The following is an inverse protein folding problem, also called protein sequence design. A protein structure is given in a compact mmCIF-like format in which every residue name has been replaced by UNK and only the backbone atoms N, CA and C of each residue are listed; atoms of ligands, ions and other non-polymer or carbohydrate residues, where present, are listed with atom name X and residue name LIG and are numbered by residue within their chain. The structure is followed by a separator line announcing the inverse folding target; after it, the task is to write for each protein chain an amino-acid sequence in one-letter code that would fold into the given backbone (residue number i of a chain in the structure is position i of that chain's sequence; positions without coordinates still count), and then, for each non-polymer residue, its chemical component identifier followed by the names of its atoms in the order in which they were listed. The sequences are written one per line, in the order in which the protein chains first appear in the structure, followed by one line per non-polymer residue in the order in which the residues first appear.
data_IF_630675218075
#
_entry.id   IF_630675218075
#
_cell.length_a   1.000
_cell.length_b   1.000
_cell.length_c   1.000
_cell.angle_alpha   90.00
_cell.angle_beta   90.00
_cell.angle_gamma   90.00
#
_symmetry.space_group_name_H-M   'P 1'
#
loop_
_entity.id
_entity.type
_entity.pdbx_description
1 polymer ?
#
# COMPACT_ATOMS: atom_id res chain seq x y z
N UNK A 1 -4.49 -27.41 73.63
CA UNK A 1 -3.46 -28.49 72.60
C UNK A 1 -3.98 -28.06 71.35
N UNK A 2 -2.88 -27.91 69.77
CA UNK A 2 -3.07 -27.32 68.44
C UNK A 2 -3.65 -28.51 68.43
N UNK A 3 -4.17 -27.97 66.97
CA UNK A 3 -4.67 -28.55 65.89
C UNK A 3 -5.15 -27.43 64.71
N UNK A 4 -4.89 -27.30 63.88
CA UNK A 4 -4.55 -26.71 62.52
C UNK A 4 -5.06 -27.46 61.71
N UNK A 5 -6.36 -26.78 60.70
CA UNK A 5 -6.50 -26.96 59.28
C UNK A 5 -6.98 -25.53 59.12
N UNK A 6 -6.60 -25.29 57.74
CA UNK A 6 -6.40 -24.16 56.86
C UNK A 6 -7.39 -24.69 55.62
N UNK A 7 -8.37 -24.23 55.79
CA UNK A 7 -9.05 -23.67 54.29
C UNK A 7 -8.56 -22.41 53.45
N UNK A 8 -7.92 -22.78 52.52
CA UNK A 8 -7.61 -22.12 51.59
C UNK A 8 -8.64 -21.89 50.48
N UNK A 9 -9.38 -20.57 50.57
CA UNK A 9 -10.07 -19.92 49.72
C UNK A 9 -9.38 -19.30 48.38
N UNK A 10 -9.42 -20.03 47.37
CA UNK A 10 -8.66 -19.71 46.14
C UNK A 10 -9.67 -18.52 45.77
N UNK A 11 -9.12 -16.98 45.88
CA UNK A 11 -9.89 -15.83 45.17
C UNK A 11 -9.45 -16.06 44.19
N UNK A 12 -10.39 -16.09 42.95
CA UNK A 12 -10.55 -15.63 41.31
C UNK A 12 -9.83 -14.05 41.81
N UNK A 13 -8.96 -13.28 41.18
CA UNK A 13 -8.48 -12.19 41.05
C UNK A 13 -9.08 -12.12 39.68
N UNK A 14 -9.80 -11.43 39.09
CA UNK A 14 -10.34 -11.13 37.74
C UNK A 14 -9.24 -9.81 37.04
N UNK A 15 -8.20 -10.31 36.98
CA UNK A 15 -7.19 -9.58 36.21
C UNK A 15 -7.79 -8.74 34.69
N UNK A 16 -8.18 -7.79 34.85
CA UNK A 16 -8.82 -7.20 33.66
C UNK A 16 -8.28 -6.28 33.14
N UNK A 17 -7.27 -7.22 32.25
CA UNK A 17 -6.22 -6.49 31.46
C UNK A 17 -6.98 -5.49 30.19
N UNK A 18 -6.49 -4.11 30.83
CA UNK A 18 -7.33 -2.93 29.94
C UNK A 18 -5.75 -2.92 28.78
N UNK A 19 -6.17 -4.09 27.80
CA UNK A 19 -5.54 -3.20 26.71
C UNK A 19 -6.13 -1.97 26.29
N UNK A 20 -5.09 -1.11 26.89
CA UNK A 20 -5.62 0.08 25.91
C UNK A 20 -4.76 0.08 24.49
N UNK A 21 -6.03 0.14 23.83
CA UNK A 21 -5.69 0.13 22.57
C UNK A 21 -4.84 1.78 22.23
N UNK A 22 -3.53 2.09 22.16
CA UNK A 22 -3.37 2.88 22.07
C UNK A 22 -3.35 3.34 20.59
N UNK A 23 -4.15 4.03 20.28
CA UNK A 23 -4.52 4.47 18.30
C UNK A 23 -3.37 4.95 17.82
N UNK A 24 -2.90 3.84 17.35
CA UNK A 24 -1.42 4.46 16.36
C UNK A 24 -1.52 5.75 15.80
N UNK A 25 -0.89 7.15 16.54
CA UNK A 25 -0.94 8.11 15.86
C UNK A 25 0.49 8.02 14.89
N UNK A 26 -0.34 8.27 13.68
CA UNK A 26 0.54 8.40 12.52
C UNK A 26 1.72 8.80 13.20
N UNK A 27 2.88 8.10 13.21
CA UNK A 27 3.83 8.77 14.07
C UNK A 27 4.76 10.03 12.63
N UNK A 28 4.45 11.03 13.62
CA UNK A 28 5.05 12.46 12.15
C UNK A 28 6.68 12.33 12.49
N UNK A 29 7.30 12.33 11.47
CA UNK A 29 8.63 12.77 11.35
C UNK A 29 9.35 13.72 11.88
N UNK A 30 10.33 14.44 12.81
CA UNK A 30 11.02 15.53 12.37
C UNK A 30 12.14 15.56 11.38
N UNK A 31 11.98 16.36 9.97
CA UNK A 31 13.15 16.18 8.76
C UNK A 31 13.19 17.61 8.16
N UNK A 32 14.12 17.47 7.31
CA UNK A 32 14.48 18.92 6.56
C UNK A 32 13.69 18.48 5.21
N UNK A 33 12.63 19.99 4.86
CA UNK A 33 12.37 20.13 4.13
C UNK A 33 13.26 21.06 3.24
N UNK A 34 13.60 21.13 1.69
CA UNK A 34 14.61 21.73 1.43
C UNK A 34 13.88 22.05 0.06
N UNK A 35 13.66 23.34 -0.32
CA UNK A 35 13.89 24.23 -1.45
C UNK A 35 14.99 24.53 -2.27
N UNK A 36 15.41 23.89 -3.17
CA UNK A 36 16.37 24.54 -4.17
C UNK A 36 15.78 25.69 -5.23
N UNK A 37 16.23 26.75 -4.74
CA UNK A 37 15.78 28.44 -5.44
C UNK A 37 16.87 28.90 -6.31
N UNK A 38 16.51 29.47 -7.40
CA UNK A 38 17.32 30.56 -7.81
C UNK A 38 18.16 31.50 -7.22
N UNK A 39 19.79 30.75 -7.01
CA UNK A 39 21.06 31.40 -6.71
C UNK A 39 21.10 32.87 -7.30
N UNK A 40 22.00 33.66 -6.54
CA UNK A 40 22.17 35.16 -7.27
C UNK A 40 23.16 35.09 -8.19
N UNK A 41 23.66 33.46 -8.77
CA UNK A 41 24.24 33.89 -10.36
C UNK A 41 23.15 33.15 -11.34
N UNK A 42 22.18 33.21 -11.08
CA UNK A 42 21.41 32.24 -11.60
C UNK A 42 21.20 32.80 -13.15
N UNK A 43 21.29 34.18 -13.69
CA UNK A 43 21.62 34.88 -14.70
C UNK A 43 22.80 34.58 -15.45
N UNK A 44 23.64 34.03 -15.18
CA UNK A 44 25.07 33.75 -15.50
C UNK A 44 25.08 32.36 -15.94
N UNK A 45 24.26 31.50 -15.73
CA UNK A 45 23.96 30.07 -16.09
C UNK A 45 24.45 30.35 -17.83
N UNK A 46 23.38 31.39 -18.86
CA UNK A 46 23.65 31.44 -19.86
C UNK A 46 24.99 31.34 -20.63
N UNK A 47 26.33 32.14 -19.83
CA UNK A 47 27.29 31.99 -20.35
C UNK A 47 28.38 30.62 -20.15
N UNK A 48 27.69 30.18 -19.36
CA UNK A 48 28.36 28.49 -19.45
C UNK A 48 27.96 27.81 -20.58
N UNK A 49 29.42 27.08 -20.92
CA UNK A 49 29.15 26.31 -22.33
C UNK A 49 28.28 24.94 -22.17
N UNK A 50 27.34 24.58 -23.27
CA UNK A 50 26.72 23.73 -23.27
C UNK A 50 27.22 22.36 -22.56
N UNK A 51 28.02 21.80 -22.67
CA UNK A 51 29.09 20.89 -22.71
C UNK A 51 29.12 20.57 -21.05
N UNK A 52 29.58 21.65 -20.62
CA UNK A 52 29.71 21.85 -19.24
C UNK A 52 28.22 21.95 -18.57
N UNK A 53 27.31 22.42 -18.57
CA UNK A 53 26.02 22.59 -18.08
C UNK A 53 25.96 21.39 -18.13
N UNK A 54 25.63 20.29 -19.13
CA UNK A 54 25.70 18.96 -19.13
C UNK A 54 25.68 18.30 -18.28
N UNK A 55 27.29 18.33 -18.24
CA UNK A 55 28.23 17.79 -16.58
C UNK A 55 27.52 18.32 -15.39
N UNK A 56 27.64 19.31 -15.47
CA UNK A 56 27.05 19.93 -14.08
C UNK A 56 25.60 19.73 -13.55
N UNK A 57 24.66 19.32 -15.02
CA UNK A 57 23.64 18.51 -14.18
C UNK A 57 23.73 17.00 -13.81
N UNK A 58 24.51 16.06 -14.93
CA UNK A 58 25.11 15.25 -14.38
C UNK A 58 25.03 14.54 -13.31
N UNK A 59 26.47 15.59 -12.88
CA UNK A 59 27.20 15.87 -11.30
C UNK A 59 25.55 15.99 -10.17
N UNK A 60 25.15 16.79 -10.41
CA UNK A 60 23.84 17.50 -9.69
C UNK A 60 23.15 15.86 -9.41
N UNK A 61 22.44 15.35 -10.86
CA UNK A 61 21.91 14.02 -10.31
C UNK A 61 22.64 13.10 -9.29
N UNK A 62 23.57 13.12 -10.08
CA UNK A 62 24.74 12.46 -9.17
C UNK A 62 24.70 11.86 -7.47
N UNK A 63 24.85 13.35 -7.38
CA UNK A 63 24.91 13.92 -6.19
C UNK A 63 23.41 13.77 -5.46
N UNK A 64 22.14 13.95 -5.73
CA UNK A 64 20.97 13.20 -5.41
C UNK A 64 20.89 12.02 -5.30
N UNK A 65 21.40 11.14 -6.54
CA UNK A 65 21.46 9.43 -6.08
C UNK A 65 22.07 9.32 -4.48
N UNK A 66 23.54 9.54 -4.75
CA UNK A 66 24.22 9.29 -3.82
C UNK A 66 23.36 9.64 -2.49
N UNK A 67 23.04 10.65 -2.04
CA UNK A 67 22.36 11.31 -0.94
C UNK A 67 20.79 9.70 -0.74
N UNK A 68 20.19 9.49 -1.76
CA UNK A 68 19.15 8.69 -2.00
C UNK A 68 20.20 6.90 -0.88
N UNK A 69 21.16 6.35 -1.59
CA UNK A 69 21.93 5.41 -1.68
C UNK A 69 22.13 5.54 -0.03
N UNK A 70 22.60 6.46 0.48
CA UNK A 70 22.52 6.49 2.07
C UNK A 70 21.69 6.52 2.84
N UNK A 71 20.25 6.71 2.34
CA UNK A 71 19.49 6.98 3.11
C UNK A 71 19.17 8.50 3.81
N UNK A 72 20.05 9.28 3.00
CA UNK A 72 19.94 10.37 3.53
C UNK A 72 18.43 11.51 2.89
N UNK A 73 18.25 10.73 1.63
CA UNK A 73 16.98 11.37 0.77
C UNK A 73 15.75 10.46 0.83
N UNK A 74 15.04 10.99 1.49
CA UNK A 74 13.24 10.22 1.36
C UNK A 74 13.39 10.78 -0.73
N UNK A 75 12.85 11.92 -0.65
CA UNK A 75 12.93 12.17 -2.43
C UNK A 75 13.52 13.50 -3.01
N UNK A 76 13.79 13.48 -4.21
CA UNK A 76 14.24 14.88 -4.59
C UNK A 76 13.65 14.77 -6.02
N UNK A 77 13.07 16.40 -6.27
CA UNK A 77 12.73 16.53 -7.90
C UNK A 77 12.79 17.71 -8.21
N UNK A 78 12.58 18.12 -9.66
CA UNK A 78 12.25 19.48 -10.22
C UNK A 78 10.91 20.05 -9.97
N UNK A 79 10.78 20.74 -9.66
CA UNK A 79 9.40 21.71 -10.30
C UNK A 79 9.57 22.02 -11.33
N UNK A 80 8.45 21.62 -12.23
CA UNK A 80 7.95 22.20 -13.70
C UNK A 80 7.61 23.21 -14.03
N UNK A 81 7.57 24.65 -13.13
CA UNK A 81 7.22 25.48 -13.65
C UNK A 81 8.85 26.82 -13.36
N UNK A 82 8.65 27.72 -14.12
CA UNK A 82 9.98 28.59 -14.75
C UNK A 82 10.13 29.23 -13.18
N UNK A 83 8.93 29.15 -11.61
CA UNK A 83 9.24 29.64 -10.86
C UNK A 83 10.85 30.17 -10.03
N UNK A 84 10.41 30.60 -8.79
CA UNK A 84 11.57 31.18 -7.97
C UNK A 84 12.12 29.87 -7.33
N UNK A 85 11.39 28.71 -7.04
CA UNK A 85 11.61 26.98 -6.55
C UNK A 85 11.75 26.70 -7.90
N UNK A 86 12.66 25.98 -7.74
CA UNK A 86 13.55 25.15 -8.79
C UNK A 86 13.46 23.59 -8.26
N UNK A 87 13.57 23.27 -7.53
CA UNK A 87 13.62 21.80 -6.86
C UNK A 87 12.97 21.73 -5.82
N UNK A 88 12.56 20.31 -4.90
CA UNK A 88 12.66 20.21 -3.71
C UNK A 88 13.45 19.09 -3.37
N UNK A 89 13.78 19.04 -2.16
CA UNK A 89 14.03 17.89 -1.74
C UNK A 89 13.45 17.45 -0.38
N UNK A 90 13.81 16.52 0.12
CA UNK A 90 13.26 15.84 1.59
C UNK A 90 14.51 15.35 1.77
N UNK A 91 14.69 15.73 3.18
CA UNK A 91 15.85 15.07 3.92
C UNK A 91 15.45 14.32 5.19
N UNK A 92 16.07 12.87 5.12
CA UNK A 92 16.09 12.09 6.33
C UNK A 92 17.34 12.88 7.68
N UNK A 93 17.50 13.70 7.26
CA UNK A 93 18.59 14.41 8.57
C UNK A 93 17.77 15.35 9.20
N UNK A 94 18.99 15.88 10.92
CA UNK A 94 18.32 16.37 11.97
C UNK A 94 19.09 18.00 12.34
N UNK A 95 19.91 18.25 11.31
CA UNK A 95 20.50 19.16 11.87
C UNK A 95 20.38 20.18 10.63
N UNK A 96 20.90 21.37 10.66
CA UNK A 96 20.99 22.58 9.64
C UNK A 96 22.51 22.18 9.10
N UNK A 97 23.50 21.55 9.65
CA UNK A 97 24.78 20.94 9.14
C UNK A 97 24.76 20.04 8.06
N UNK A 98 24.00 19.24 8.41
CA UNK A 98 24.02 17.96 7.80
C UNK A 98 23.38 18.70 6.35
N UNK A 99 22.12 19.23 6.49
CA UNK A 99 21.71 19.41 4.96
C UNK A 99 22.78 20.22 4.18
N UNK A 100 23.96 20.68 5.00
CA UNK A 100 24.85 21.55 4.09
C UNK A 100 25.55 20.88 3.52
N UNK A 101 26.16 19.60 4.65
CA UNK A 101 27.10 18.49 3.76
C UNK A 101 26.23 18.10 2.57
N UNK A 102 24.76 17.86 2.76
CA UNK A 102 24.37 17.03 1.44
C UNK A 102 24.37 17.81 -0.23
N UNK A 103 25.30 19.32 0.07
CA UNK A 103 24.86 19.90 -1.16
C UNK A 103 26.45 20.70 -1.04
N UNK A 104 27.10 20.19 -0.70
CA UNK A 104 28.93 20.49 -0.71
C UNK A 104 28.91 20.03 -2.42
N UNK A 105 28.70 18.85 -2.73
CA UNK A 105 29.23 18.47 -3.52
C UNK A 105 28.50 19.19 -5.07
N UNK A 106 27.32 19.91 -4.87
CA UNK A 106 26.65 20.37 -5.63
C UNK A 106 26.72 21.42 -6.74
N UNK A 107 27.34 21.29 -8.34
CA UNK A 107 27.89 22.08 -8.88
C UNK A 107 27.05 23.14 -9.01
N UNK A 108 25.72 23.14 -9.38
CA UNK A 108 24.66 24.39 -9.01
C UNK A 108 25.07 25.12 -7.61
N UNK A 109 24.93 24.72 -7.11
CA UNK A 109 25.37 24.81 -5.14
C UNK A 109 26.68 26.10 -5.17
N UNK A 110 27.43 25.12 -5.91
CA UNK A 110 28.95 25.62 -5.70
C UNK A 110 28.76 27.00 -6.60
N UNK A 111 28.31 26.86 -7.79
CA UNK A 111 28.74 27.99 -8.82
C UNK A 111 27.41 29.20 -8.24
N UNK A 112 26.33 29.02 -7.36
CA UNK A 112 25.34 30.14 -6.81
C UNK A 112 24.17 30.35 -7.74
N UNK A 113 24.44 29.08 -8.77
CA UNK A 113 23.25 28.80 -9.36
C UNK A 113 21.68 28.44 -9.36
N UNK A 114 21.71 27.64 -8.07
CA UNK A 114 20.73 27.06 -7.16
C UNK A 114 21.47 27.89 -5.70
N UNK A 115 20.53 28.21 -4.76
CA UNK A 115 20.57 28.30 -3.71
C UNK A 115 19.65 27.39 -2.91
N UNK A 116 20.24 26.62 -1.20
CA UNK A 116 19.84 26.04 -0.25
C UNK A 116 18.58 26.41 0.21
N UNK A 117 17.53 26.92 0.89
CA UNK A 117 16.87 27.20 1.51
C UNK A 117 16.02 26.19 2.13
N UNK A 118 16.44 25.58 3.50
CA UNK A 118 16.05 24.58 4.46
C UNK A 118 15.74 24.49 5.67
N UNK A 119 14.22 24.14 6.08
CA UNK A 119 13.30 24.21 7.26
C UNK A 119 13.38 22.80 7.95
N UNK A 120 13.38 23.08 9.17
CA UNK A 120 13.08 21.87 9.60
C UNK A 120 11.23 21.59 9.83
N UNK A 121 10.91 20.17 9.33
CA UNK A 121 9.44 19.98 9.07
C UNK A 121 8.73 18.42 9.86
N UNK A 122 7.40 18.85 9.93
CA UNK A 122 7.22 17.87 11.09
C UNK A 122 6.15 17.54 10.01
N UNK A 123 6.04 15.82 9.27
CA UNK A 123 5.30 15.59 8.49
C UNK A 123 5.01 14.36 8.38
N UNK A 124 4.11 13.84 8.08
CA UNK A 124 3.78 12.53 8.22
C UNK A 124 4.45 11.88 6.60
N UNK A 125 5.32 10.72 6.99
CA UNK A 125 5.94 10.38 5.29
C UNK A 125 5.69 9.00 5.24
N UNK A 126 4.59 8.66 5.36
CA UNK A 126 3.67 7.03 5.22
C UNK A 126 4.02 6.55 4.12
N UNK A 127 3.28 7.93 3.13
CA UNK A 127 3.00 8.19 1.41
C UNK A 127 4.24 8.10 0.37
N UNK A 128 5.61 8.06 1.26
CA UNK A 128 6.88 8.38 0.72
C UNK A 128 7.49 7.07 0.71
N UNK A 129 7.52 6.17 -0.66
CA UNK A 129 7.68 4.90 -0.66
C UNK A 129 9.81 5.18 -1.78
N UNK A 130 9.39 3.57 -1.62
CA UNK A 130 10.96 3.77 -3.01
C UNK A 130 10.70 3.61 -3.94
N UNK A 131 11.44 4.57 -5.04
CA UNK A 131 11.61 4.31 -6.20
C UNK A 131 11.15 2.80 -6.85
N UNK A 132 10.44 3.45 -8.16
CA UNK A 132 10.34 2.19 -9.51
C UNK A 132 11.73 1.79 -9.79
N UNK A 133 12.15 1.03 -10.14
CA UNK A 133 12.98 0.88 -11.21
C UNK A 133 12.80 0.56 -12.61
N UNK A 134 13.29 0.66 -13.42
CA UNK A 134 13.85 1.90 -13.78
C UNK A 134 13.48 2.93 -13.75
N UNK A 135 14.15 4.01 -13.63
CA UNK A 135 14.02 5.44 -13.16
C UNK A 135 12.87 6.61 -14.24
N UNK A 136 11.98 6.81 -13.82
CA UNK A 136 11.41 7.76 -14.43
C UNK A 136 10.32 8.74 -13.55
N UNK A 137 10.18 9.60 -14.33
CA UNK A 137 9.96 10.69 -13.63
C UNK A 137 8.19 10.81 -13.75
N UNK A 138 7.37 10.94 -12.58
CA UNK A 138 6.11 11.26 -12.64
C UNK A 138 5.73 13.04 -12.39
N UNK A 139 4.82 13.35 -12.75
CA UNK A 139 4.14 14.44 -12.31
C UNK A 139 3.25 14.37 -11.49
N UNK A 140 3.51 15.42 -10.13
CA UNK A 140 2.47 15.65 -9.53
C UNK A 140 2.38 17.05 -8.92
N UNK A 141 1.37 17.08 -7.94
CA UNK A 141 1.20 18.66 -7.73
C UNK A 141 1.74 19.18 -6.15
N UNK A 142 2.78 19.95 -5.82
CA UNK A 142 3.30 20.56 -4.39
C UNK A 142 2.25 21.95 -4.19
N UNK A 143 2.19 21.74 -2.77
CA UNK A 143 1.57 23.56 -2.62
C UNK A 143 2.31 23.91 -1.56
N UNK A 144 2.58 25.14 -1.32
CA UNK A 144 3.61 25.93 -0.58
C UNK A 144 2.12 26.44 0.08
N UNK A 145 1.84 26.64 1.60
CA UNK A 145 1.08 27.45 2.82
C UNK A 145 1.60 28.17 2.82
N UNK A 146 1.54 29.64 2.43
CA UNK A 146 1.95 31.29 2.88
C UNK A 146 1.07 31.69 4.06
N UNK A 147 1.76 32.87 4.47
CA UNK A 147 0.81 33.55 4.64
C UNK A 147 -0.01 34.65 3.76
N UNK A 148 -1.07 34.66 4.15
CA UNK A 148 -2.19 35.70 3.04
C UNK A 148 -1.73 36.72 3.47
N UNK A 149 -2.24 37.84 2.56
CA UNK A 149 -2.66 39.55 3.05
C UNK A 149 -3.44 39.73 4.26
N UNK A 150 -4.00 38.91 4.58
CA UNK A 150 -4.90 39.01 6.26
C UNK A 150 -4.32 38.34 7.01
N UNK A 151 -3.09 37.77 7.04
CA UNK A 151 -2.51 36.99 8.44
C UNK A 151 -2.47 38.04 9.58
N UNK A 152 -2.56 36.88 11.09
CA UNK A 152 -2.80 37.70 11.93
C UNK A 152 -2.04 36.84 12.60
N UNK A 153 -1.24 36.91 13.52
CA UNK A 153 -0.79 36.18 14.85
C UNK A 153 -2.00 35.22 15.29
N UNK A 154 -1.81 34.15 16.13
CA UNK A 154 -2.90 33.62 17.41
C UNK A 154 -2.66 33.90 18.30
N UNK A 155 -3.19 33.97 19.89
CA UNK A 155 -2.62 33.75 20.74
C UNK A 155 -1.82 32.69 21.06
N UNK A 156 -0.83 32.88 21.89
CA UNK A 156 0.11 31.51 22.14
C UNK A 156 -0.64 30.57 23.07
N UNK A 157 -1.63 30.27 23.33
CA UNK A 157 -2.18 29.76 24.33
C UNK A 157 -3.95 28.58 23.80
N UNK A 158 -3.60 28.20 22.75
CA UNK A 158 -4.85 27.74 21.63
C UNK A 158 -4.66 27.10 21.07
N UNK A 159 -5.19 26.11 20.57
CA UNK A 159 -5.59 24.99 20.19
C UNK A 159 -6.07 25.61 17.75
N UNK A 160 -5.71 27.08 18.22
CA UNK A 160 -6.01 27.91 17.26
C UNK A 160 -5.12 27.76 15.73
N UNK A 161 -3.97 27.20 15.65
CA UNK A 161 -3.20 27.37 14.37
C UNK A 161 -3.42 26.61 13.58
N UNK A 162 -3.23 27.57 12.30
CA UNK A 162 -3.49 27.58 11.29
C UNK A 162 -3.55 26.20 10.37
N UNK A 163 -2.47 25.51 10.55
CA UNK A 163 -1.92 24.34 10.41
C UNK A 163 -2.72 23.66 10.40
N UNK A 164 -2.88 22.76 11.53
CA UNK A 164 -3.79 21.83 12.40
C UNK A 164 -5.22 21.94 11.65
N UNK A 165 -5.76 23.41 12.03
CA UNK A 165 -6.81 23.41 11.12
C UNK A 165 -7.44 22.66 9.43
N UNK A 166 -6.16 23.57 8.66
CA UNK A 166 -5.67 23.40 7.54
C UNK A 166 -6.23 21.51 6.97
N UNK A 167 -5.17 20.84 7.96
CA UNK A 167 -5.34 19.56 8.00
C UNK A 167 -6.32 19.10 8.57
N UNK A 168 -6.96 19.20 9.14
CA UNK A 168 -8.11 18.74 9.68
C UNK A 168 -9.45 18.88 8.23
N UNK A 169 -9.00 20.01 7.69
CA UNK A 169 -10.47 20.47 6.93
C UNK A 169 -9.78 19.90 5.50
N UNK A 170 -8.77 19.14 5.52
CA UNK A 170 -7.87 18.25 4.38
C UNK A 170 -8.13 16.57 4.60
N UNK A 171 -8.97 16.60 5.43
CA UNK A 171 -8.67 15.06 6.44
C UNK A 171 -9.46 14.45 5.39
N UNK A 172 -10.68 14.34 4.03
CA UNK A 172 -11.48 14.16 3.31
C UNK A 172 -9.89 13.24 2.27
N UNK A 173 -9.10 14.27 1.71
CA UNK A 173 -8.25 14.37 0.70
C UNK A 173 -6.98 13.13 1.12
N UNK A 174 -6.54 13.45 2.36
CA UNK A 174 -5.98 12.03 3.48
C UNK A 174 -6.47 11.18 3.22
N UNK A 175 -7.58 10.94 3.43
CA UNK A 175 -8.68 9.73 3.57
C UNK A 175 -8.16 8.86 2.14
N UNK A 176 -8.44 10.07 1.08
CA UNK A 176 -9.09 9.21 -0.77
C UNK A 176 -7.62 8.93 -0.99
N UNK A 177 -6.39 9.52 -0.40
CA UNK A 177 -5.33 9.23 -0.67
C UNK A 177 -4.34 10.50 -1.92
N UNK A 178 -5.37 11.33 -1.71
CA UNK A 178 -5.31 12.76 -2.82
C UNK A 178 -4.43 13.37 -2.53
N UNK A 179 -4.10 13.96 -1.01
CA UNK A 179 -2.95 14.30 -0.38
C UNK A 179 -2.24 13.44 0.36
N UNK A 180 -0.91 13.28 -0.71
CA UNK A 180 -0.23 11.96 -0.05
C UNK A 180 0.66 12.67 1.12
N UNK A 181 1.61 13.71 1.37
CA UNK A 181 2.58 14.32 2.52
C UNK A 181 1.20 15.45 2.85
N UNK A 182 1.27 16.29 4.41
CA UNK A 182 1.32 17.54 4.71
C UNK A 182 2.20 17.72 5.93
N UNK A 183 3.03 18.65 6.08
CA UNK A 183 3.62 19.13 6.98
C UNK A 183 3.59 20.47 7.11
N UNK A 184 4.16 20.83 8.55
CA UNK A 184 4.29 21.96 9.04
C UNK A 184 5.90 22.63 9.14
N UNK A 185 6.23 23.73 8.19
CA UNK A 185 7.54 23.69 8.58
C UNK A 185 7.83 24.52 9.72
N UNK A 186 8.97 24.76 10.61
CA UNK A 186 9.41 25.25 11.46
C UNK A 186 9.97 26.59 10.81
N UNK A 187 10.95 27.48 11.34
CA UNK A 187 11.41 29.04 11.47
C UNK A 187 11.01 29.10 9.98
N UNK A 188 10.13 28.96 9.14
CA UNK A 188 9.80 29.54 7.79
C UNK A 188 9.29 30.83 7.17
N UNK A 189 9.58 31.60 8.10
CA UNK A 189 9.59 32.91 7.67
C UNK A 189 7.95 33.04 7.16
N UNK A 190 7.56 33.58 6.09
CA UNK A 190 6.69 33.79 5.07
C UNK A 190 5.74 32.04 4.92
N UNK A 191 6.79 31.06 4.81
CA UNK A 191 6.27 29.79 4.65
C UNK A 191 5.56 29.42 6.07
N UNK A 192 4.30 28.42 6.28
CA UNK A 192 3.82 27.89 7.19
C UNK A 192 4.00 26.18 7.09
N UNK A 193 3.79 25.78 5.57
CA UNK A 193 3.42 24.10 5.74
C UNK A 193 3.41 23.96 3.78
N UNK A 194 3.34 22.82 4.06
CA UNK A 194 4.00 22.13 2.60
C UNK A 194 3.02 21.19 2.40
N UNK A 195 2.06 20.62 1.09
CA UNK A 195 1.42 19.90 0.67
C UNK A 195 1.89 19.22 -0.02
N UNK A 196 1.86 17.81 -0.52
CA UNK A 196 1.90 16.77 -1.90
C UNK A 196 1.03 16.11 -1.86
N UNK A 197 0.16 16.39 -3.29
CA UNK A 197 -0.71 15.61 -4.19
C UNK A 197 -0.29 14.98 -5.35
N UNK A 198 -1.12 14.20 -5.04
CA UNK A 198 -0.35 12.63 -6.13
C UNK A 198 -1.38 13.55 -7.58
N UNK A 199 -1.81 13.83 -7.83
CA UNK A 199 -2.51 14.22 -8.74
C UNK A 199 -2.30 15.68 -9.14
N UNK A 200 -1.78 15.84 -10.98
CA UNK A 200 -1.16 16.82 -12.04
C UNK A 200 -2.60 17.60 -11.49
N UNK A 201 -3.11 17.50 -11.31
CA UNK A 201 -4.60 18.72 -11.98
C UNK A 201 -4.95 20.02 -10.77
N UNK A 202 -3.95 20.54 -11.35
CA UNK A 202 -3.71 21.73 -10.32
C UNK A 202 -5.10 22.45 -10.03
N UNK A 203 -5.81 22.75 -11.14
CA UNK A 203 -6.96 23.33 -11.07
C UNK A 203 -8.15 22.95 -10.38
N UNK A 204 -8.06 21.71 -10.06
CA UNK A 204 -8.60 20.84 -8.98
C UNK A 204 -8.46 20.63 -7.75
N UNK A 205 -7.12 20.99 -7.76
CA UNK A 205 -6.44 20.52 -6.23
C UNK A 205 -7.12 22.22 -5.61
N UNK A 206 -6.36 23.43 -6.52
CA UNK A 206 -7.13 24.87 -6.11
C UNK A 206 -8.90 24.69 -5.56
N UNK A 207 -9.57 24.20 -6.63
CA UNK A 207 -11.08 24.43 -6.13
C UNK A 207 -11.49 23.59 -4.86
N UNK A 208 -10.76 22.90 -4.57
CA UNK A 208 -10.86 22.12 -3.36
C UNK A 208 -10.29 23.02 -2.17
N UNK A 209 -8.83 23.60 -2.31
CA UNK A 209 -8.32 24.19 -1.52
C UNK A 209 -9.47 25.63 -1.31
N UNK A 210 -9.30 26.63 -2.04
CA UNK A 210 -10.76 27.79 -1.99
C UNK A 210 -11.50 27.06 -0.65
N UNK A 211 -12.01 26.30 -0.41
CA UNK A 211 -13.08 26.27 0.11
C UNK A 211 -12.66 25.86 1.68
N UNK A 212 -11.56 26.00 2.01
CA UNK A 212 -10.93 26.08 3.74
C UNK A 212 -10.96 27.77 4.06
N UNK A 213 -11.87 28.15 4.95
CA UNK A 213 -12.23 29.26 5.51
C UNK A 213 -10.92 29.82 5.69
N UNK A 214 -9.49 29.67 5.60
CA UNK A 214 -8.42 30.10 6.10
C UNK A 214 -7.74 30.68 4.62
N UNK A 215 -8.37 29.89 3.28
CA UNK A 215 -8.04 30.69 2.03
C UNK A 215 -8.71 31.81 1.96
N UNK A 216 -10.22 31.60 2.24
CA UNK A 216 -11.45 32.22 1.72
C UNK A 216 -11.36 33.67 2.21
N UNK A 217 -11.09 33.46 3.44
CA UNK A 217 -10.60 35.07 4.54
C UNK A 217 -9.54 35.42 3.78
N UNK A 218 -8.50 34.86 2.85
CA UNK A 218 -7.06 35.73 2.86
C UNK A 218 -6.25 35.40 3.59
N UNK A 219 -6.23 34.59 5.01
CA UNK A 219 -5.65 34.31 5.90
C UNK A 219 -4.06 33.71 5.14
N UNK A 220 -4.47 32.97 4.34
CA UNK A 220 -3.28 31.76 4.08
C UNK A 220 -3.67 32.15 2.52
N UNK A 221 -2.55 31.82 1.95
CA UNK A 221 -2.89 31.44 0.04
C UNK A 221 -1.77 30.16 0.28
N UNK A 222 -2.60 29.03 -0.80
CA UNK A 222 -1.34 28.49 -1.27
C UNK A 222 -0.70 28.44 -2.30
N UNK A 223 0.14 28.15 -2.78
CA UNK A 223 0.97 28.14 -3.56
C UNK A 223 1.40 27.18 -4.85
N UNK A 224 0.32 26.69 -5.58
CA UNK A 224 0.39 25.30 -6.40
C UNK A 224 1.45 25.39 -7.14
N UNK A 225 2.43 23.97 -7.49
CA UNK A 225 3.02 23.69 -8.49
C UNK A 225 3.12 22.59 -8.96
N UNK A 226 3.44 22.40 -10.31
CA UNK A 226 3.72 21.60 -10.76
C UNK A 226 5.76 20.44 -10.35
N UNK A 227 5.18 19.42 -9.60
CA UNK A 227 5.92 18.88 -8.90
C UNK A 227 6.98 17.21 -9.57
N UNK A 228 7.81 17.53 -9.65
CA UNK A 228 8.37 15.72 -10.83
C UNK A 228 9.34 15.26 -9.54
N UNK A 229 8.32 13.69 -9.27
CA UNK A 229 9.91 12.83 -8.68
C UNK A 229 9.58 11.51 -9.29
N UNK A 230 10.24 10.62 -8.53
CA UNK A 230 10.72 9.25 -9.34
C UNK A 230 9.21 8.29 -9.14
N UNK A 231 9.33 7.65 -10.39
CA UNK A 231 7.91 6.57 -10.07
C UNK A 231 8.07 5.99 -8.79
N UNK A 232 6.99 5.96 -8.31
CA UNK A 232 7.23 4.70 -7.07
C UNK A 232 7.19 5.83 -5.92
N UNK A 233 7.66 6.98 -5.34
CA UNK A 233 7.77 7.73 -4.53
C UNK A 233 6.59 7.97 -3.73
N UNK A 234 5.77 8.70 -4.49
CA UNK A 234 4.36 8.76 -4.21
C UNK A 234 3.30 7.93 -4.74
N UNK A 235 3.84 6.49 -4.11
CA UNK A 235 2.32 5.42 -4.79
C UNK A 235 0.95 5.30 -3.65
N UNK A 236 0.14 5.47 -4.34
CA UNK A 236 -1.24 5.55 -3.66
C UNK A 236 -1.38 3.93 -2.80
N UNK A 237 -1.26 3.73 -1.77
CA UNK A 237 -1.55 2.40 -1.45
C UNK A 237 -3.13 2.82 -0.60
N UNK A 238 -3.71 3.87 -0.52
CA UNK A 238 -5.23 3.45 -0.26
C UNK A 238 -6.04 3.71 -1.50
N UNK A 239 -5.49 3.46 -3.03
CA UNK A 239 -6.25 3.03 -4.33
C UNK A 239 -5.89 1.79 -4.46
N UNK A 240 -5.57 0.47 -3.63
CA UNK A 240 -5.85 -0.65 -3.71
C UNK A 240 -7.39 -0.79 -3.87
N UNK A 241 -8.21 0.31 -4.25
CA UNK A 241 -9.55 0.10 -4.50
C UNK A 241 -9.53 -0.35 -6.05
N UNK A 242 -8.43 -1.07 -6.57
CA UNK A 242 -8.78 -0.96 -8.52
C UNK A 242 -10.34 -1.60 -7.95
N UNK A 243 -11.50 -0.91 -8.96
CA UNK A 243 -12.82 -1.88 -8.91
C UNK A 243 -11.98 -3.23 -9.98
N UNK A 244 -12.83 -4.33 -9.51
CA UNK A 244 -12.40 -5.36 -10.24
C UNK A 244 -12.35 -5.64 -11.74
N UNK A 245 -11.56 -5.76 -12.76
CA UNK A 245 -11.73 -5.61 -14.04
C UNK A 245 -12.70 -6.08 -14.57
N UNK A 246 -13.48 -5.14 -15.45
CA UNK A 246 -14.70 -5.63 -16.35
C UNK A 246 -14.43 -7.34 -17.38
N UNK A 247 -15.07 -7.89 -17.14
CA UNK A 247 -14.93 -9.20 -17.53
C UNK A 247 -15.63 -9.05 -19.30
N UNK A 248 -15.09 -10.06 -20.37
CA UNK A 248 -16.06 -10.20 -21.45
C UNK A 248 -15.74 -11.55 -21.30
N UNK A 249 -15.32 -12.15 -22.19
CA UNK A 249 -15.52 -13.46 -22.19
C UNK A 249 -14.94 -14.62 -21.23
N UNK A 250 -16.34 -14.85 -20.42
CA UNK A 250 -16.08 -15.48 -19.06
C UNK A 250 -17.14 -17.69 -19.93
N UNK A 251 -16.11 -17.86 -19.25
CA UNK A 251 -16.77 -19.67 -19.40
C UNK A 251 -16.82 -19.79 -17.78
N UNK A 252 -17.80 -21.21 -17.49
CA UNK A 252 -18.20 -21.60 -16.36
C UNK A 252 -17.29 -22.73 -15.92
N UNK A 253 -16.30 -23.04 -15.01
CA UNK A 253 -15.27 -24.24 -14.86
C UNK A 253 -16.42 -25.12 -14.19
N UNK A 254 -17.71 -24.76 -13.24
CA UNK A 254 -18.63 -25.90 -12.76
C UNK A 254 -19.68 -25.84 -13.46
N UNK A 255 -20.55 -26.62 -13.42
CA UNK A 255 -21.85 -26.96 -14.25
C UNK A 255 -22.84 -26.85 -12.71
N UNK A 256 -22.17 -26.70 -11.41
CA UNK A 256 -23.01 -27.14 -10.41
C UNK A 256 -23.72 -28.34 -9.93
N UNK A 257 -23.39 -29.23 -10.91
CA UNK A 257 -24.04 -30.42 -11.10
C UNK A 257 -22.90 -31.81 -10.68
N UNK A 258 -22.20 -31.89 -11.16
CA UNK A 258 -20.89 -33.18 -11.33
C UNK A 258 -19.35 -32.14 -11.27
N UNK A 259 -18.22 -33.33 -10.75
CA UNK A 259 -16.86 -33.14 -10.79
C UNK A 259 -16.21 -33.31 -12.55
N UNK A 260 -17.07 -32.93 -13.43
CA UNK A 260 -16.66 -32.81 -14.87
C UNK A 260 -15.58 -31.68 -14.77
N UNK A 261 -14.13 -32.03 -15.17
CA UNK A 261 -13.44 -30.82 -15.49
C UNK A 261 -12.29 -30.90 -14.09
N UNK A 262 -12.54 -31.25 -13.05
CA UNK A 262 -11.96 -31.53 -11.66
C UNK A 262 -11.41 -32.61 -11.24
N UNK A 263 -10.47 -32.54 -10.45
CA UNK A 263 -9.54 -33.91 -9.99
C UNK A 263 -9.30 -33.97 -8.72
N UNK A 264 -10.03 -34.42 -7.80
CA UNK A 264 -9.55 -34.50 -6.74
C UNK A 264 -10.13 -36.09 -5.88
N UNK A 265 -10.30 -36.01 -4.28
CA UNK A 265 -10.77 -37.03 -3.63
C UNK A 265 -12.47 -36.76 -3.31
N UNK A 266 -13.02 -36.90 -4.62
CA UNK A 266 -14.37 -36.48 -4.60
C UNK A 266 -15.23 -37.78 -4.05
N UNK A 267 -15.09 -38.57 -3.48
CA UNK A 267 -15.18 -39.94 -2.71
C UNK A 267 -15.67 -39.68 -1.22
N UNK A 268 -14.76 -38.91 -0.62
CA UNK A 268 -14.07 -38.62 0.70
C UNK A 268 -14.22 -37.46 1.60
N UNK A 269 -13.73 -36.37 0.48
CA UNK A 269 -13.21 -34.97 1.28
C UNK A 269 -14.58 -33.86 0.50
N UNK A 270 -14.34 -34.37 -0.80
CA UNK A 270 -15.45 -33.15 -1.78
C UNK A 270 -16.82 -33.92 -2.12
N UNK A 271 -17.61 -32.98 -2.14
CA UNK A 271 -19.17 -33.59 -2.61
C UNK A 271 -19.63 -31.92 -3.44
N UNK A 272 -20.39 -32.00 -4.54
CA UNK A 272 -21.62 -31.54 -4.89
C UNK A 272 -23.05 -31.20 -4.06
N UNK A 273 -23.35 -30.13 -3.27
CA UNK A 273 -24.82 -30.06 -3.08
C UNK A 273 -25.06 -28.69 -3.37
N UNK A 274 -26.77 -28.64 -3.66
CA UNK A 274 -27.33 -27.65 -4.12
C UNK A 274 -25.94 -26.41 -4.96
N UNK A 275 -25.71 -27.31 -6.01
CA UNK A 275 -24.87 -26.34 -6.92
C UNK A 275 -23.25 -25.35 -6.07
N UNK A 276 -23.24 -26.12 -5.19
CA UNK A 276 -21.75 -25.55 -4.70
C UNK A 276 -21.43 -27.07 -4.46
N UNK A 277 -19.64 -26.79 -4.50
CA UNK A 277 -18.51 -27.91 -4.41
C UNK A 277 -18.24 -27.41 -3.14
N UNK A 278 -18.51 -28.67 -2.28
CA UNK A 278 -17.80 -28.82 -0.70
C UNK A 278 -16.62 -29.56 -0.44
N UNK A 279 -15.86 -28.87 0.40
CA UNK A 279 -14.67 -29.25 1.12
C UNK A 279 -14.80 -29.65 2.32
N UNK A 280 -14.76 -31.06 3.18
CA UNK A 280 -14.41 -30.78 4.79
C UNK A 280 -15.69 -31.43 4.93
N UNK A 281 -15.93 -31.28 6.05
CA UNK A 281 -16.95 -32.16 6.95
C UNK A 281 -17.14 -31.34 8.36
N UNK A 282 -18.34 -30.99 9.05
CA UNK A 282 -18.89 -30.38 9.93
C UNK A 282 -18.61 -30.96 11.44
N UNK A 283 -18.79 -32.69 10.88
CA UNK A 283 -18.85 -33.59 12.04
C UNK A 283 -17.46 -33.78 12.22
N UNK A 284 -16.61 -34.28 11.02
CA UNK A 284 -15.55 -35.01 11.11
C UNK A 284 -14.45 -33.99 10.88
N UNK A 285 -13.01 -34.58 11.63
CA UNK A 285 -12.01 -33.25 11.76
C UNK A 285 -11.34 -34.09 10.22
N UNK A 286 -11.02 -33.17 9.60
CA UNK A 286 -10.31 -33.27 7.74
C UNK A 286 -8.52 -33.30 8.30
N UNK A 287 -8.11 -34.50 7.79
CA UNK A 287 -7.23 -35.33 8.22
C UNK A 287 -5.57 -34.36 7.91
N UNK A 288 -5.47 -34.19 6.80
CA UNK A 288 -4.54 -33.09 6.30
C UNK A 288 -5.20 -32.09 5.26
N UNK A 289 -4.33 -31.69 4.39
CA UNK A 289 -4.76 -30.65 3.20
C UNK A 289 -5.34 -31.32 1.84
N UNK A 290 -6.39 -31.04 1.27
CA UNK A 290 -6.88 -31.77 0.21
C UNK A 290 -7.20 -30.41 -0.70
N UNK A 291 -7.14 -30.86 -1.93
CA UNK A 291 -7.69 -30.11 -3.10
C UNK A 291 -8.17 -30.93 -4.54
N UNK A 292 -9.26 -29.93 -4.46
CA UNK A 292 -9.67 -30.23 -5.83
C UNK A 292 -9.30 -28.96 -7.01
N UNK A 293 -8.44 -29.77 -8.08
CA UNK A 293 -7.61 -28.96 -8.57
C UNK A 293 -8.94 -29.30 -10.49
N UNK A 294 -8.46 -28.44 -11.35
CA UNK A 294 -8.81 -28.46 -12.68
C UNK A 294 -7.70 -29.24 -13.26
N UNK A 295 -8.11 -29.67 -14.19
CA UNK A 295 -7.85 -30.38 -15.42
C UNK A 295 -6.74 -29.93 -16.14
N UNK A 296 -7.28 -29.17 -16.59
CA UNK A 296 -6.44 -28.10 -17.49
C UNK A 296 -5.59 -27.04 -16.16
N UNK A 297 -4.69 -26.81 -17.03
CA UNK A 297 -3.89 -25.67 -16.36
C UNK A 297 -4.06 -24.56 -17.27
N UNK A 298 -4.00 -23.36 -16.45
CA UNK A 298 -4.03 -22.12 -16.92
C UNK A 298 -2.74 -21.21 -16.86
N UNK A 299 -2.73 -20.27 -17.74
CA UNK A 299 -1.57 -19.11 -17.49
C UNK A 299 -1.81 -17.77 -17.27
N UNK A 300 -2.27 -16.87 -18.55
CA UNK A 300 -3.51 -15.56 -17.67
C UNK A 300 -4.58 -15.82 -17.52
N UNK A 301 -5.15 -14.92 -16.95
CA UNK A 301 -6.93 -14.96 -16.24
C UNK A 301 -7.28 -14.36 -15.40
N UNK A 302 -8.71 -13.63 -15.52
CA UNK A 302 -9.27 -13.59 -14.14
C UNK A 302 -10.05 -14.58 -14.19
N UNK A 303 -10.03 -14.98 -12.56
CA UNK A 303 -10.69 -16.22 -12.28
C UNK A 303 -11.56 -15.43 -11.35
N UNK A 304 -13.00 -15.98 -11.34
CA UNK A 304 -14.08 -15.36 -10.19
C UNK A 304 -14.67 -16.21 -9.55
N UNK A 305 -15.20 -16.02 -8.72
CA UNK A 305 -15.79 -17.32 -7.80
C UNK A 305 -16.05 -16.66 -6.81
N UNK A 306 -17.63 -17.65 -5.75
CA UNK A 306 -17.93 -17.29 -4.17
C UNK A 306 -17.47 -17.99 -3.51
N UNK A 307 -16.85 -17.86 -2.77
CA UNK A 307 -16.11 -18.87 -1.64
C UNK A 307 -17.20 -18.38 0.28
N UNK A 308 -16.78 -19.55 0.87
CA UNK A 308 -17.98 -19.77 1.58
C UNK A 308 -16.90 -20.50 3.07
N UNK A 309 -16.14 -20.02 4.30
CA UNK A 309 -15.63 -20.70 4.91
C UNK A 309 -16.65 -21.26 6.31
N UNK A 310 -16.56 -21.84 6.71
CA UNK A 310 -17.62 -22.66 8.36
C UNK A 310 -16.67 -23.50 8.88
N UNK A 311 -16.75 -23.45 9.88
CA UNK A 311 -16.28 -24.58 11.01
C UNK A 311 -16.75 -24.23 12.70
N UNK A 312 -16.60 -25.38 13.55
CA UNK A 312 -16.96 -25.33 14.54
C UNK A 312 -15.83 -25.96 15.29
N UNK A 313 -14.51 -26.29 14.99
CA UNK A 313 -13.60 -26.83 16.23
C UNK A 313 -12.45 -26.78 14.81
N UNK A 314 -10.85 -26.40 15.82
CA UNK A 314 -9.69 -26.80 15.48
C UNK A 314 -9.32 -25.42 14.36
N UNK A 315 -8.29 -25.56 13.19
CA UNK A 315 -8.09 -24.92 12.49
C UNK A 315 -9.03 -24.72 11.50
N UNK A 316 -9.40 -23.72 11.47
CA UNK A 316 -10.29 -23.20 9.98
C UNK A 316 -9.58 -22.40 9.07
N UNK A 317 -9.37 -23.13 8.04
CA UNK A 317 -8.55 -22.45 6.72
C UNK A 317 -9.10 -23.69 5.08
N UNK A 318 -9.08 -22.78 4.28
CA UNK A 318 -8.65 -23.04 2.73
C UNK A 318 -8.30 -22.01 1.86
N UNK A 319 -8.39 -22.28 0.77
CA UNK A 319 -8.16 -21.38 -0.18
C UNK A 319 -8.25 -21.60 -1.44
N UNK A 320 -7.50 -21.10 -2.11
CA UNK A 320 -7.66 -21.03 -3.91
C UNK A 320 -5.96 -20.99 -4.57
N UNK A 321 -5.29 -22.00 -4.72
CA UNK A 321 -4.35 -22.07 -5.24
C UNK A 321 -4.18 -21.84 -6.85
N UNK A 322 -3.15 -21.30 -7.69
CA UNK A 322 -3.08 -20.34 -8.60
C UNK A 322 -2.23 -20.26 -9.04
N UNK A 323 -2.19 -21.36 -10.39
CA UNK A 323 -1.08 -21.55 -10.94
C UNK A 323 -0.09 -22.65 -10.82
N UNK A 324 -0.51 -23.11 -9.84
CA UNK A 324 -0.02 -24.48 -8.88
C UNK A 324 0.05 -25.53 -9.64
N UNK A 325 1.47 -26.91 -8.71
CA UNK A 325 1.38 -27.91 -9.50
C UNK A 325 1.41 -29.02 -8.40
N UNK A 326 1.01 -30.06 -8.91
CA UNK A 326 0.65 -31.18 -7.76
C UNK A 326 1.92 -31.82 -7.59
N UNK A 327 1.67 -32.10 -5.92
CA UNK A 327 3.01 -32.78 -5.45
C UNK A 327 3.19 -33.91 -5.62
N UNK A 328 4.34 -34.53 -6.06
CA UNK A 328 4.53 -36.42 -5.99
C UNK A 328 4.23 -36.94 -4.92
N UNK A 329 4.67 -36.39 -3.51
CA UNK A 329 4.75 -36.96 -2.12
C UNK A 329 4.74 -35.89 -1.16
N UNK A 330 3.66 -35.74 -0.44
CA UNK A 330 2.78 -36.74 -0.94
C UNK A 330 1.53 -35.70 -1.76
N UNK A 331 1.03 -36.82 -2.63
CA UNK A 331 0.08 -36.31 -3.86
C UNK A 331 -1.09 -35.65 -3.28
N UNK A 332 -1.61 -35.45 -1.98
CA UNK A 332 -2.70 -34.76 -1.76
C UNK A 332 -2.54 -33.16 -1.61
N UNK A 333 -1.14 -32.76 -2.10
CA UNK A 333 -0.55 -31.40 -1.31
C UNK A 333 -0.21 -30.24 -2.68
N UNK A 334 -0.32 -29.55 -2.73
CA UNK A 334 -0.23 -28.46 -3.67
C UNK A 334 1.21 -27.93 -3.85
N UNK A 335 1.95 -27.09 -4.52
CA UNK A 335 2.87 -26.14 -4.72
C UNK A 335 2.91 -24.90 -5.59
N UNK A 336 2.73 -24.04 -4.80
CA UNK A 336 2.62 -22.82 -5.80
C UNK A 336 1.64 -21.81 -5.00
N UNK A 337 1.04 -20.55 -5.40
CA UNK A 337 0.34 -19.42 -5.06
C UNK A 337 -0.79 -20.02 -4.51
N UNK A 338 -1.47 -19.52 -3.34
CA UNK A 338 -2.63 -19.93 -2.79
C UNK A 338 -3.41 -17.85 -2.70
N UNK A 339 -4.51 -17.77 -3.07
CA UNK A 339 -5.69 -16.90 -2.34
C UNK A 339 -6.53 -17.53 -1.12
N UNK A 340 -5.33 -17.11 -0.18
CA UNK A 340 -5.91 -17.69 1.08
C UNK A 340 -7.07 -17.34 1.84
N UNK A 341 -7.69 -17.81 2.55
CA UNK A 341 -8.76 -17.51 2.99
C UNK A 341 -8.98 -18.91 4.76
N UNK A 342 -8.99 -17.88 5.63
CA UNK A 342 -9.18 -18.30 7.11
C UNK A 342 -8.71 -17.31 8.13
N UNK A 343 -9.03 -17.27 9.44
CA UNK A 343 -8.51 -16.13 10.60
C UNK A 343 -7.44 -15.59 10.62
N UNK A 344 -6.52 -14.58 10.07
CA UNK A 344 -5.71 -13.62 9.76
C UNK A 344 -5.29 -14.00 8.64
N UNK A 345 -6.15 -14.67 7.23
CA UNK A 345 -5.30 -15.29 6.54
C UNK A 345 -6.31 -14.61 5.09
N UNK A 346 -7.57 -14.47 5.37
CA UNK A 346 -8.38 -13.97 4.17
C UNK A 346 -7.55 -12.87 3.48
N UNK A 347 -7.91 -12.48 2.14
CA UNK A 347 -7.08 -11.89 0.84
C UNK A 347 -5.53 -11.44 0.79
N UNK A 348 -5.28 -12.75 1.74
CA UNK A 348 -3.38 -13.07 1.32
C UNK A 348 -3.84 -13.71 0.43
N UNK A 349 -1.76 -13.47 -0.08
CA UNK A 349 -1.39 -14.66 -1.14
C UNK A 349 -0.26 -15.46 -0.22
N UNK A 350 -0.58 -16.14 -0.39
CA UNK A 350 0.22 -17.27 0.65
C UNK A 350 1.17 -18.30 -1.08
N UNK A 351 2.43 -19.12 -0.62
CA UNK A 351 3.38 -19.82 -1.67
C UNK A 351 3.00 -20.55 -0.67
N UNK A 352 2.47 -21.83 -1.16
CA UNK A 352 2.59 -22.94 -0.75
C UNK A 352 3.37 -24.19 -1.04
N UNK A 353 3.81 -24.88 -0.07
CA UNK A 353 4.75 -25.94 -0.51
C UNK A 353 6.17 -25.55 -1.43
N UNK A 354 6.35 -24.63 -1.67
CA UNK A 354 6.96 -23.52 -2.00
C UNK A 354 8.26 -22.81 -1.44
N UNK A 355 7.97 -21.79 -0.38
CA UNK A 355 8.27 -20.68 0.07
C UNK A 355 7.89 -20.94 1.34
N UNK A 356 6.60 -21.36 1.57
CA UNK A 356 5.85 -21.61 2.72
C UNK A 356 5.97 -20.20 3.89
N UNK A 357 5.68 -19.17 3.02
CA UNK A 357 5.12 -17.82 4.03
C UNK A 357 4.55 -17.20 2.90
N UNK A 358 3.29 -16.22 3.61
CA UNK A 358 2.79 -15.08 3.15
C UNK A 358 3.84 -13.80 2.48
N UNK A 359 3.16 -13.88 0.95
CA UNK A 359 4.46 -12.94 0.16
C UNK A 359 3.52 -11.52 0.28
N UNK A 360 2.28 -11.50 0.28
CA UNK A 360 1.64 -10.15 0.56
C UNK A 360 -0.33 -10.61 1.33
N UNK A 361 -0.42 -9.59 2.33
CA UNK A 361 -1.68 -9.63 3.04
C UNK A 361 -2.51 -8.36 2.85
N UNK A 362 -3.80 -7.55 3.26
CA UNK A 362 -4.52 -6.82 3.05
C UNK A 362 -4.10 -6.23 4.78
N UNK A 363 -4.24 -5.19 5.08
CA UNK A 363 -4.16 -4.26 6.41
C UNK A 363 -5.42 -5.03 6.97
N UNK A 364 -5.50 -5.36 8.23
CA UNK A 364 -6.69 -6.16 9.65
C UNK A 364 -7.68 -5.06 9.39
N UNK A 365 -7.48 -3.74 9.34
CA UNK A 365 -8.67 -2.94 10.08
C UNK A 365 -9.30 -2.88 8.46
N UNK A 366 -8.48 -3.30 6.74
CA UNK A 366 -9.51 -2.98 5.65
C UNK A 366 -10.23 -4.30 5.45
N UNK A 367 -9.93 -5.69 5.98
CA UNK A 367 -10.78 -6.79 6.82
C UNK A 367 -11.69 -6.62 7.66
N UNK A 368 -11.94 -6.03 8.18
CA UNK A 368 -13.22 -5.51 9.08
C UNK A 368 -13.77 -4.74 8.70
N UNK A 369 -13.84 -3.89 7.43
CA UNK A 369 -14.99 -3.60 6.63
C UNK A 369 -15.44 -4.11 5.44
N UNK A 370 -14.78 -5.31 4.84
CA UNK A 370 -15.23 -5.94 3.64
C UNK A 370 -15.47 -7.30 3.77
N UNK A 371 -14.80 -8.16 4.67
CA UNK A 371 -14.90 -9.87 5.05
C UNK A 371 -16.47 -9.39 5.55
N UNK A 372 -16.60 -10.79 5.00
CA UNK A 372 -18.29 -11.39 5.44
C UNK A 372 -18.21 -12.48 5.98
N UNK A 373 -18.04 -12.22 7.59
CA UNK A 373 -17.07 -13.93 8.21
C UNK A 373 -18.40 -15.04 8.05
N UNK A 374 -18.64 -16.38 7.70
CA UNK A 374 -19.36 -17.62 7.83
C UNK A 374 -20.14 -17.24 7.07
N UNK A 375 -20.07 -16.45 5.80
CA UNK A 375 -21.44 -15.99 4.86
C UNK A 375 -20.42 -16.33 3.53
N UNK A 376 -21.09 -16.31 2.25
CA UNK A 376 -20.53 -15.76 0.82
C UNK A 376 -19.63 -15.07 0.59
N UNK A 377 -18.37 -14.63 0.63
CA UNK A 377 -17.55 -13.69 -0.20
C UNK A 377 -17.42 -14.06 -1.69
N UNK A 378 -17.20 -12.72 -2.24
CA UNK A 378 -16.75 -13.31 -3.70
C UNK A 378 -15.24 -12.83 -3.71
N UNK A 379 -14.45 -13.97 -4.53
CA UNK A 379 -13.04 -13.77 -4.66
C UNK A 379 -13.17 -13.01 -6.27
N UNK A 380 -12.19 -12.95 -6.50
CA UNK A 380 -11.55 -12.35 -7.86
C UNK A 380 -10.16 -12.33 -7.82
N UNK A 381 -9.98 -13.41 -9.05
CA UNK A 381 -8.08 -13.50 -8.40
C UNK A 381 -7.29 -13.35 -10.54
N UNK A 382 -6.51 -12.28 -10.61
CA UNK A 382 -6.29 -11.98 -11.50
C UNK A 382 -4.96 -12.33 -11.55
N UNK A 383 -4.31 -13.01 -12.72
CA UNK A 383 -3.01 -13.41 -13.11
C UNK A 383 -2.40 -12.88 -14.82
N UNK A 384 -1.51 -11.83 -14.84
CA UNK A 384 -1.47 -11.32 -15.76
C UNK A 384 -0.25 -11.60 -16.39
N UNK A 385 0.91 -12.23 -17.19
CA UNK A 385 2.52 -12.18 -16.82
C UNK A 385 2.39 -12.45 -15.44
N UNK A 386 3.59 -11.96 -15.17
CA UNK A 386 4.50 -12.07 -13.38
C UNK A 386 3.52 -11.41 -12.16
N UNK A 387 2.32 -10.51 -13.13
CA UNK A 387 1.48 -10.46 -11.72
C UNK A 387 0.54 -10.17 -11.48
N UNK A 388 -0.17 -10.98 -10.12
CA UNK A 388 -0.78 -11.38 -9.15
C UNK A 388 -1.43 -10.48 -8.93
N UNK A 389 -3.07 -10.18 -8.67
CA UNK A 389 -4.41 -9.24 -8.18
C UNK A 389 -5.58 -10.57 -7.53
N UNK A 390 -5.34 -10.34 -5.80
CA UNK A 390 -6.81 -10.62 -5.44
C UNK A 390 -7.39 -9.57 -5.10
N UNK A 391 -9.26 -10.07 -4.71
CA UNK A 391 -10.18 -9.16 -4.44
C UNK A 391 -10.97 -9.87 -3.74
N UNK A 392 -10.98 -9.35 -2.89
CA UNK A 392 -12.38 -9.80 -1.57
C UNK A 392 -13.50 -8.82 -1.33
N UNK A 393 -14.92 -9.01 -1.89
CA UNK A 393 -15.94 -8.67 -2.29
C UNK A 393 -15.79 -6.99 -2.73
N UNK A 394 -15.00 -7.23 -4.03
CA UNK A 394 -14.89 -5.61 -4.92
C UNK A 394 -13.49 -5.25 -4.26
N UNK A 395 -12.53 -5.07 -3.62
CA UNK A 395 -11.77 -4.38 -3.12
C UNK A 395 -10.45 -5.50 -3.36
N UNK A 396 -9.26 -4.70 -3.86
CA UNK A 396 -8.50 -5.20 -4.11
C UNK A 396 -7.47 -5.54 -2.75
N UNK A 397 -7.41 -7.10 -2.30
CA UNK A 397 -6.74 -6.72 -0.75
C UNK A 397 -5.28 -6.87 -1.16
N UNK A 398 -4.35 -7.53 -2.33
CA UNK A 398 -3.10 -8.05 -2.75
C UNK A 398 -2.56 -7.68 -4.19
N UNK A 399 -1.67 -6.43 -4.46
CA UNK A 399 -0.87 -6.59 -5.77
C UNK A 399 0.24 -6.96 -6.13
N UNK A 400 0.79 -7.91 -6.18
CA UNK A 400 1.77 -8.98 -6.16
C UNK A 400 2.77 -9.20 -8.02
N UNK A 401 4.01 -8.58 -7.90
CA UNK A 401 5.16 -8.80 -8.86
C UNK A 401 6.08 -10.18 -8.41
N UNK A 402 5.84 -11.29 -9.25
CA UNK A 402 6.70 -12.11 -8.72
C UNK A 402 7.88 -11.93 -10.05
N UNK A 403 8.99 -11.98 -8.95
CA UNK A 403 10.71 -11.47 -10.21
C UNK A 403 11.31 -12.32 -10.01
N UNK A 404 11.21 -13.87 -9.23
CA UNK A 404 11.95 -15.33 -9.14
C UNK A 404 11.57 -15.58 -11.19
N UNK A 405 12.27 -15.48 -12.05
CA UNK A 405 12.06 -15.87 -13.26
C UNK A 405 11.81 -17.50 -13.47
N UNK A 406 12.28 -18.31 -11.94
CA UNK A 406 12.00 -19.98 -12.38
C UNK A 406 10.68 -20.23 -11.80
N UNK A 407 9.72 -19.38 -11.47
CA UNK A 407 8.33 -19.55 -11.40
C UNK A 407 8.02 -19.63 -12.71
N UNK A 408 6.80 -20.46 -12.33
CA UNK A 408 6.02 -21.34 -13.61
C UNK A 408 4.87 -20.03 -13.17
N UNK A 409 4.89 -19.67 -14.62
CA UNK A 409 3.12 -18.80 -14.97
C UNK A 409 2.30 -19.42 -15.69
N UNK A 410 2.02 -20.92 -15.63
CA UNK A 410 0.78 -21.51 -15.84
C UNK A 410 1.03 -22.80 -15.18
N UNK A 411 -0.20 -23.33 -14.46
CA UNK A 411 -0.20 -24.45 -13.84
C UNK A 411 -1.96 -24.52 -13.20
N UNK A 412 -2.30 -25.69 -12.58
CA UNK A 412 -3.25 -25.88 -11.99
C UNK A 412 -4.23 -24.70 -11.51
N UNK A 413 -4.95 -24.91 -11.06
CA UNK A 413 -6.32 -23.72 -10.75
C UNK A 413 -6.87 -24.79 -9.14
N UNK A 414 -6.70 -24.81 -7.60
CA UNK A 414 -7.41 -25.88 -6.93
C UNK A 414 -7.79 -25.00 -5.77
N UNK A 415 -8.47 -25.76 -5.51
CA UNK A 415 -9.94 -25.18 -4.05
C UNK A 415 -9.19 -26.03 -3.16
N UNK A 416 -9.42 -25.42 -1.94
CA UNK A 416 -8.43 -26.16 -0.96
C UNK A 416 -9.55 -26.37 0.14
N UNK A 417 -9.15 -27.33 1.25
CA UNK A 417 -9.81 -27.73 2.51
C UNK A 417 -8.84 -28.02 3.16
N UNK A 418 -8.24 -27.18 4.42
CA UNK A 418 -7.18 -27.30 5.39
C UNK A 418 -7.49 -28.30 6.01
N UNK A 419 -6.51 -29.06 6.81
CA UNK A 419 -6.76 -29.96 7.52
C UNK A 419 -6.33 -29.55 9.03
N UNK A 420 -6.80 -30.33 10.06
CA UNK A 420 -6.89 -29.84 11.43
C UNK A 420 -8.06 -29.25 12.05
N UNK A 421 -9.36 -29.16 10.37
CA UNK A 421 -10.72 -28.01 11.71
C UNK A 421 -11.56 -29.00 11.38
N UNK A 422 -12.69 -29.03 12.07
CA UNK A 422 -13.80 -29.45 11.81
C UNK A 422 -14.91 -28.53 11.02
N UNK A 423 -14.41 -29.05 9.67
CA UNK A 423 -14.52 -27.59 8.72
C UNK A 423 -15.18 -27.91 7.53
N UNK A 424 -15.93 -26.82 6.85
CA UNK A 424 -16.12 -26.61 5.50
C UNK A 424 -15.99 -25.72 4.22
N UNK A 425 -15.39 -25.81 3.69
CA UNK A 425 -14.99 -24.64 2.31
C UNK A 425 -15.43 -24.92 1.33
N UNK A 426 -16.71 -23.82 0.97
CA UNK A 426 -17.99 -24.02 0.04
C UNK A 426 -17.05 -22.97 -1.22
N UNK A 427 -17.27 -23.33 -2.52
CA UNK A 427 -17.24 -22.59 -3.93
C UNK A 427 -18.77 -22.95 -4.89
N UNK A 428 -18.52 -21.90 -5.39
CA UNK A 428 -19.77 -21.76 -6.50
C UNK A 428 -19.22 -20.54 -7.29
N UNK A 429 -20.40 -20.49 -8.35
CA UNK A 429 -20.28 -19.68 -9.12
C UNK A 429 -18.97 -19.41 -9.88
N UNK A 430 -18.42 -20.61 -10.00
CA UNK A 430 -16.92 -20.60 -10.86
C UNK A 430 -16.76 -19.84 -11.89
N UNK A 431 -15.82 -19.20 -12.48
CA UNK A 431 -15.74 -18.63 -13.58
C UNK A 431 -14.51 -18.17 -14.19
N UNK A 432 -14.23 -18.40 -15.24
CA UNK A 432 -12.88 -17.84 -15.71
C UNK A 432 -12.73 -17.18 -17.02
N UNK A 433 -12.33 -15.99 -17.02
CA UNK A 433 -11.56 -15.81 -18.60
C UNK A 433 -9.84 -15.69 -18.76
N UNK A 434 -9.65 -16.26 -20.12
CA UNK A 434 -8.39 -16.59 -20.76
C UNK A 434 -8.11 -14.84 -20.85
N UNK A 435 -6.97 -14.45 -20.52
CA UNK A 435 -6.26 -13.43 -21.07
C UNK A 435 -5.52 -13.46 -22.09
N UNK A 436 -4.90 -12.71 -23.02
CA UNK A 436 -3.69 -12.52 -23.88
C UNK A 436 -2.34 -13.15 -23.43
N UNK A 437 -1.58 -13.18 -23.68
CA UNK A 437 -0.13 -13.82 -23.43
C UNK A 437 0.66 -12.91 -22.84
#
# INVERSE_FOLDING_TARGET
MRSTTRLFTLGYGLLLLFLTVSASHAETQSLYWVFLTKGANRSQSVKIPEATLEKMQSDHVGNLGRLYEKGLAFTAGPLGDNGFIRGIVILNVTTPEAVKECFLPDPFVQNGILDVQSFPCTANMEAIHKPDMPFRMIQHTFGVVMKGEHWKPLPKSSDADVMPRLLRSLKSLKRSGDLAVSGTLGDAGERLGVLLFRSSEIAQIQAKLTKDPAVQSGRIRVELHPQFFVAGVMRDTSRQATAPPKSKNRVSLFDGKTFEGWSGDTNMIWRVEAGTLIGGSLNEKVPHNDFLTTVKEYKNFDLRLKVKLIGNEGFLNGGVQIRSQRLQNPTYEMSGFQADMGEGYWGSLYDESRRNHTLAQPEPELLTQILRPNRWNDYLIRCEGKRLRLWLNGVLTVDYTENDPKILLKGYIGLQIHGGGKSEAQYKSITIEELPD
#
